data_IF_872266488462
#
_entry.id   IF_872266488462
#
_cell.length_a   1.000
_cell.length_b   1.000
_cell.length_c   1.000
_cell.angle_alpha   90.00
_cell.angle_beta   90.00
_cell.angle_gamma   90.00
#
_symmetry.space_group_name_H-M   'P 1'
#
loop_
_entity.id
_entity.type
_entity.pdbx_description
1 polymer ?
#
# COMPACT_ATOMS: atom_id res chain seq x y z
N UNK A 1 -23.31 16.18 -2.40
CA UNK A 1 -23.85 15.01 -3.61
C UNK A 1 -23.98 15.61 -5.08
N UNK A 2 -24.04 14.72 -5.73
CA UNK A 2 -24.60 15.11 -7.26
C UNK A 2 -25.25 16.25 -7.45
N UNK A 3 -26.09 16.43 -6.81
CA UNK A 3 -27.24 17.55 -7.32
C UNK A 3 -26.43 19.41 -7.33
N UNK A 4 -26.03 18.97 -5.76
CA UNK A 4 -25.53 20.10 -5.29
C UNK A 4 -24.29 20.34 -6.04
N UNK A 5 -23.51 19.03 -6.52
CA UNK A 5 -22.16 20.06 -7.28
C UNK A 5 -23.11 20.43 -8.75
N UNK A 6 -23.93 20.07 -9.21
CA UNK A 6 -24.35 20.31 -10.61
C UNK A 6 -24.84 21.78 -10.53
N UNK A 7 -25.94 22.22 -8.70
CA UNK A 7 -26.02 23.31 -9.17
C UNK A 7 -25.47 24.49 -8.64
N UNK A 8 -24.17 24.02 -7.98
CA UNK A 8 -22.60 24.96 -7.97
C UNK A 8 -22.21 25.65 -9.01
N UNK A 9 -21.93 24.87 -10.01
CA UNK A 9 -21.41 24.71 -11.59
C UNK A 9 -22.76 25.38 -12.33
N UNK A 10 -23.83 25.38 -12.68
CA UNK A 10 -24.71 25.70 -12.96
C UNK A 10 -24.75 27.49 -12.64
N UNK A 11 -24.23 27.96 -11.23
CA UNK A 11 -24.58 28.98 -10.55
C UNK A 11 -23.13 29.98 -10.79
N UNK A 12 -22.26 29.03 -11.23
CA UNK A 12 -20.54 29.15 -11.63
C UNK A 12 -20.70 29.81 -12.53
N UNK A 13 -21.91 29.27 -13.81
CA UNK A 13 -22.06 29.53 -15.15
C UNK A 13 -22.53 30.36 -15.60
N UNK A 14 -23.61 30.91 -14.82
CA UNK A 14 -24.79 31.60 -14.88
C UNK A 14 -25.98 31.39 -15.57
N UNK A 15 -25.68 29.81 -15.40
CA UNK A 15 -27.04 29.04 -16.41
C UNK A 15 -27.84 28.44 -15.98
N UNK A 16 -29.01 28.00 -15.71
CA UNK A 16 -30.49 27.49 -15.70
C UNK A 16 -30.02 26.17 -15.92
N UNK A 17 -31.06 25.47 -15.11
CA UNK A 17 -31.04 23.45 -14.87
C UNK A 17 -32.12 23.44 -16.53
N UNK A 18 -32.80 24.30 -16.84
CA UNK A 18 -33.85 23.88 -18.28
C UNK A 18 -32.36 24.68 -19.49
N UNK A 19 -31.78 25.28 -19.25
CA UNK A 19 -30.41 25.42 -20.40
C UNK A 19 -29.39 24.39 -20.14
N UNK A 20 -29.52 23.21 -18.93
CA UNK A 20 -28.60 22.30 -18.91
C UNK A 20 -29.01 21.44 -19.77
N UNK A 21 -30.32 21.09 -19.45
CA UNK A 21 -31.97 20.13 -19.95
C UNK A 21 -31.47 19.67 -21.69
N UNK A 22 -31.67 21.37 -22.17
CA UNK A 22 -31.45 21.61 -23.64
C UNK A 22 -29.84 21.29 -24.13
N UNK A 23 -28.45 21.61 -23.47
CA UNK A 23 -27.47 21.43 -23.74
C UNK A 23 -27.36 19.60 -24.43
N UNK A 24 -27.89 18.77 -22.99
CA UNK A 24 -27.11 17.62 -23.10
C UNK A 24 -28.48 16.73 -23.85
N UNK A 25 -29.69 17.57 -24.18
CA UNK A 25 -30.24 16.66 -24.76
C UNK A 25 -31.21 15.98 -24.03
N UNK A 26 -31.97 15.79 -22.54
CA UNK A 26 -32.61 15.32 -21.50
C UNK A 26 -33.53 16.27 -21.58
N UNK A 27 -34.67 15.36 -20.57
CA UNK A 27 -36.03 16.02 -19.80
C UNK A 27 -35.52 16.85 -18.93
N UNK A 28 -36.03 17.42 -18.63
CA UNK A 28 -35.79 18.98 -17.40
C UNK A 28 -36.21 18.09 -16.42
N UNK A 29 -37.54 17.22 -16.22
CA UNK A 29 -37.74 16.12 -14.52
C UNK A 29 -36.57 15.88 -14.61
N UNK A 30 -35.60 15.27 -15.45
CA UNK A 30 -34.89 14.15 -15.25
C UNK A 30 -33.49 14.60 -14.43
N UNK A 31 -33.24 16.19 -14.88
CA UNK A 31 -32.01 17.30 -14.32
C UNK A 31 -32.45 16.95 -12.67
N UNK A 32 -34.29 17.51 -12.54
CA UNK A 32 -34.35 17.74 -11.49
C UNK A 32 -34.30 16.66 -10.84
N UNK A 33 -34.31 15.14 -10.93
CA UNK A 33 -34.10 13.97 -10.14
C UNK A 33 -33.03 13.90 -9.71
N UNK A 34 -32.16 14.35 -10.64
CA UNK A 34 -30.24 13.75 -10.51
C UNK A 34 -30.24 14.87 -8.85
N UNK A 35 -30.82 16.61 -9.30
CA UNK A 35 -30.81 17.30 -8.41
C UNK A 35 -31.31 17.54 -6.90
N UNK A 36 -32.33 17.01 -6.91
CA UNK A 36 -32.89 16.03 -5.76
C UNK A 36 -32.75 14.79 -5.36
N UNK A 37 -31.61 13.84 -5.86
CA UNK A 37 -31.13 13.07 -5.52
C UNK A 37 -32.36 11.85 -5.25
N UNK A 38 -32.93 12.12 -6.62
CA UNK A 38 -34.07 10.86 -6.67
C UNK A 38 -33.16 10.07 -7.64
N UNK A 39 -32.29 10.01 -8.48
CA UNK A 39 -31.58 9.30 -8.66
C UNK A 39 -29.52 9.53 -8.84
N UNK A 40 -29.45 8.89 -8.63
CA UNK A 40 -28.07 8.59 -7.91
C UNK A 40 -27.06 8.61 -9.13
N UNK A 41 -27.84 8.05 -10.55
CA UNK A 41 -26.53 7.92 -11.64
C UNK A 41 -27.36 8.10 -12.88
N UNK A 42 -26.65 8.46 -14.03
CA UNK A 42 -27.22 9.01 -15.23
C UNK A 42 -26.61 8.40 -16.56
N UNK A 43 -27.34 7.75 -17.73
CA UNK A 43 -26.11 7.17 -18.59
C UNK A 43 -25.56 8.32 -19.26
N UNK A 44 -26.39 9.94 -18.82
CA UNK A 44 -25.79 10.89 -19.52
C UNK A 44 -24.97 11.98 -18.51
N UNK A 45 -24.28 11.52 -17.61
CA UNK A 45 -23.41 12.59 -16.50
C UNK A 45 -22.19 12.80 -17.73
N UNK A 46 -21.83 12.02 -18.64
CA UNK A 46 -20.30 12.44 -19.25
C UNK A 46 -20.64 13.79 -20.23
N UNK A 47 -22.20 13.68 -20.56
CA UNK A 47 -22.48 15.25 -21.52
C UNK A 47 -22.99 16.07 -20.39
N UNK A 48 -23.48 15.53 -18.98
CA UNK A 48 -23.87 17.07 -18.29
C UNK A 48 -22.65 17.62 -17.90
N UNK A 49 -21.28 16.57 -17.31
CA UNK A 49 -20.37 17.18 -17.08
C UNK A 49 -19.16 18.14 -18.10
N UNK A 50 -19.30 17.69 -19.48
CA UNK A 50 -19.16 18.80 -20.44
C UNK A 50 -19.67 19.43 -20.22
N UNK A 51 -21.39 19.89 -20.60
CA UNK A 51 -21.85 21.32 -20.92
C UNK A 51 -21.67 22.28 -19.61
N UNK A 52 -21.11 21.85 -18.35
CA UNK A 52 -20.89 22.18 -17.06
C UNK A 52 -19.66 22.24 -16.35
N UNK A 53 -18.42 21.91 -17.63
CA UNK A 53 -17.23 22.76 -18.02
C UNK A 53 -16.49 22.05 -16.67
N UNK A 54 -16.72 20.61 -16.42
CA UNK A 54 -16.31 19.93 -14.90
C UNK A 54 -15.97 18.67 -15.33
N UNK A 55 -15.49 17.40 -14.54
CA UNK A 55 -15.36 16.10 -14.72
C UNK A 55 -16.02 15.63 -14.19
N UNK A 56 -16.75 14.14 -14.70
CA UNK A 56 -17.80 13.56 -14.15
C UNK A 56 -17.69 12.94 -12.87
N UNK A 57 -16.44 12.61 -12.33
CA UNK A 57 -15.56 12.39 -11.06
C UNK A 57 -15.43 13.57 -10.09
N UNK A 58 -15.48 14.76 -10.85
CA UNK A 58 -16.23 15.85 -9.45
C UNK A 58 -17.66 15.61 -9.29
N UNK A 59 -18.70 15.47 -10.14
CA UNK A 59 -20.27 15.34 -10.17
C UNK A 59 -20.32 14.03 -9.57
N UNK A 60 -19.46 12.96 -9.40
CA UNK A 60 -19.56 11.62 -8.57
C UNK A 60 -18.87 11.88 -7.13
N UNK A 61 -18.43 13.18 -6.90
CA UNK A 61 -17.54 13.44 -5.87
C UNK A 61 -16.58 12.30 -5.29
N UNK A 62 -16.00 11.66 -6.46
CA UNK A 62 -14.92 11.57 -6.51
C UNK A 62 -13.13 11.97 -6.33
N UNK A 63 -13.40 12.98 -6.60
CA UNK A 63 -12.48 14.12 -6.71
C UNK A 63 -13.52 15.35 -6.29
N UNK A 64 -12.29 16.67 -5.66
CA UNK A 64 -13.23 17.73 -4.91
C UNK A 64 -12.83 18.88 -6.05
N UNK A 65 -12.02 18.70 -7.14
CA UNK A 65 -11.34 19.58 -8.07
C UNK A 65 -12.29 19.71 -9.50
N UNK A 66 -13.30 20.76 -9.38
CA UNK A 66 -14.10 21.06 -10.02
C UNK A 66 -13.52 20.86 -11.55
N UNK A 67 -12.19 21.50 -11.77
CA UNK A 67 -11.30 21.56 -13.14
C UNK A 67 -11.77 20.49 -14.23
N UNK A 68 -12.46 20.74 -15.36
CA UNK A 68 -12.39 19.56 -16.29
C UNK A 68 -11.23 18.76 -16.86
N UNK A 69 -10.31 19.08 -16.55
CA UNK A 69 -8.40 18.65 -16.62
C UNK A 69 -7.86 18.30 -15.53
N UNK A 70 -9.20 18.18 -14.00
CA UNK A 70 -8.67 17.60 -12.84
C UNK A 70 -8.16 16.09 -13.23
N UNK A 71 -7.30 16.08 -12.91
CA UNK A 71 -5.97 14.31 -13.42
C UNK A 71 -7.20 13.69 -12.68
N UNK A 72 -7.83 12.16 -13.54
CA UNK A 72 -8.79 11.14 -12.67
C UNK A 72 -7.43 10.30 -11.27
N UNK A 73 -8.19 9.93 -10.59
CA UNK A 73 -7.62 9.54 -9.34
C UNK A 73 -6.94 8.30 -9.48
N UNK A 74 -5.67 8.35 -9.01
CA UNK A 74 -4.89 7.30 -9.54
C UNK A 74 -5.42 5.47 -9.55
N UNK A 75 -5.32 4.68 -9.83
CA UNK A 75 -5.83 3.24 -9.79
C UNK A 75 -5.54 2.90 -8.08
N UNK A 76 -6.22 2.30 -7.83
CA UNK A 76 -5.90 2.01 -6.08
C UNK A 76 -4.86 0.47 -6.71
N UNK A 77 -3.89 0.40 -5.72
CA UNK A 77 -2.84 -1.04 -6.01
C UNK A 77 -3.36 -1.53 -5.71
N UNK A 78 -4.05 -2.87 -7.16
CA UNK A 78 -4.27 -4.09 -6.75
C UNK A 78 -3.46 -5.17 -6.01
N UNK A 79 -3.72 -5.10 -5.06
CA UNK A 79 -2.99 -6.88 -4.55
C UNK A 79 -3.96 -7.84 -4.73
N UNK A 80 -3.13 -8.93 -5.48
CA UNK A 80 -3.01 -10.23 -5.63
C UNK A 80 -3.01 -11.23 -4.29
N UNK A 81 -3.32 -11.61 -3.54
CA UNK A 81 -3.27 -12.52 -2.12
C UNK A 81 -2.73 -14.12 -3.13
N UNK A 82 -0.74 -14.12 -2.97
CA UNK A 82 -0.57 -15.41 -3.80
C UNK A 82 0.05 -16.35 -2.58
N UNK A 83 -0.26 -17.15 -2.26
CA UNK A 83 0.16 -18.19 -1.27
C UNK A 83 1.10 -19.18 -2.00
N UNK A 84 2.30 -19.21 -1.51
CA UNK A 84 2.95 -20.28 -2.30
C UNK A 84 3.30 -20.83 -0.78
N UNK A 85 3.26 -22.19 -0.87
CA UNK A 85 4.27 -23.28 -0.45
C UNK A 85 5.62 -23.18 -0.56
N UNK A 86 6.77 -22.78 0.45
CA UNK A 86 7.75 -22.28 0.40
C UNK A 86 8.32 -23.19 2.08
N UNK A 87 8.88 -23.93 1.87
CA UNK A 87 9.88 -24.37 2.51
C UNK A 87 10.50 -23.15 3.38
N UNK A 88 10.14 -22.63 4.11
CA UNK A 88 11.28 -21.28 4.51
C UNK A 88 12.58 -21.64 5.38
N UNK A 89 14.19 -21.32 5.01
CA UNK A 89 15.03 -21.83 5.36
C UNK A 89 14.89 -20.92 6.92
N UNK A 90 15.83 -22.13 8.03
CA UNK A 90 16.15 -21.26 9.03
C UNK A 90 16.36 -19.95 9.33
N UNK A 91 15.83 -19.70 10.75
CA UNK A 91 15.88 -18.15 10.48
C UNK A 91 18.00 -17.74 10.82
N UNK A 92 19.22 -18.59 11.42
CA UNK A 92 20.24 -18.74 10.93
C UNK A 92 20.63 -18.37 9.76
N UNK A 93 20.03 -19.03 8.81
CA UNK A 93 19.92 -19.27 7.30
C UNK A 93 19.94 -17.94 6.41
N UNK A 94 18.47 -17.69 6.78
CA UNK A 94 17.55 -16.09 6.88
C UNK A 94 18.90 -15.33 6.96
N UNK A 95 19.44 -15.42 7.72
CA UNK A 95 20.27 -13.96 8.64
C UNK A 95 21.82 -13.91 7.57
N UNK A 96 22.25 -15.14 7.47
CA UNK A 96 23.25 -15.30 6.74
C UNK A 96 23.04 -15.04 5.24
N UNK A 97 21.51 -15.28 4.34
CA UNK A 97 21.57 -14.87 3.35
C UNK A 97 20.90 -13.25 3.12
N UNK A 98 20.31 -12.37 3.78
CA UNK A 98 20.45 -11.28 3.81
C UNK A 98 21.72 -10.46 4.52
N UNK A 99 22.65 -10.80 4.83
CA UNK A 99 24.11 -10.07 5.57
C UNK A 99 24.59 -10.35 4.34
N UNK A 100 24.44 -11.41 2.95
CA UNK A 100 25.21 -11.80 1.74
C UNK A 100 24.92 -10.18 0.99
N UNK A 101 23.24 -10.49 0.98
CA UNK A 101 22.70 -9.18 -0.05
C UNK A 101 23.34 -7.63 -0.03
N UNK A 102 23.36 -7.80 1.72
CA UNK A 102 23.45 -6.50 2.09
C UNK A 102 24.80 -6.01 1.60
N UNK A 103 25.87 -6.92 2.03
CA UNK A 103 27.52 -6.65 1.52
C UNK A 103 27.36 -6.53 0.44
N UNK A 104 26.49 -7.38 -0.81
CA UNK A 104 26.76 -6.76 -2.40
C UNK A 104 25.96 -5.42 -2.74
N UNK A 105 25.32 -5.02 -1.69
CA UNK A 105 25.01 -4.06 -2.30
C UNK A 105 25.28 -2.81 -1.56
N UNK A 106 26.51 -2.36 -0.98
CA UNK A 106 27.10 -1.83 -0.15
C UNK A 106 27.40 -0.28 -1.27
N UNK A 107 26.71 0.96 -0.66
CA UNK A 107 27.19 2.32 -0.96
C UNK A 107 26.05 2.80 -2.16
N UNK A 108 24.83 1.83 -2.03
CA UNK A 108 23.54 2.00 -2.44
C UNK A 108 22.79 2.93 -1.42
N UNK A 109 21.82 3.87 -1.77
CA UNK A 109 20.73 4.96 -1.10
C UNK A 109 19.65 3.91 -1.01
N UNK A 110 18.82 4.54 -0.02
CA UNK A 110 17.66 3.47 0.63
C UNK A 110 16.76 3.30 -0.75
N UNK A 111 16.67 3.61 -1.31
CA UNK A 111 15.67 3.66 -2.59
C UNK A 111 16.11 2.64 -3.23
N UNK A 112 17.36 2.78 -3.95
CA UNK A 112 18.33 1.36 -4.90
C UNK A 112 18.06 0.56 -4.34
N UNK A 113 18.61 0.36 -2.95
CA UNK A 113 18.73 -1.06 -1.98
C UNK A 113 17.29 -1.64 -1.76
N UNK A 114 15.88 -0.63 -1.60
CA UNK A 114 14.60 -1.15 -1.37
C UNK A 114 14.37 -1.82 -3.00
N UNK A 115 15.02 -1.92 -4.26
CA UNK A 115 14.78 -1.44 -5.39
C UNK A 115 15.29 -2.81 -5.68
N UNK A 116 16.41 -2.74 -5.53
CA UNK A 116 17.70 -4.39 -5.69
C UNK A 116 16.87 -5.23 -4.85
N UNK A 117 16.53 -5.45 -3.39
CA UNK A 117 15.84 -6.05 -2.58
C UNK A 117 14.68 -6.84 -3.58
N UNK A 118 13.96 -5.62 -3.91
CA UNK A 118 12.40 -6.35 -4.56
C UNK A 118 12.73 -7.76 -5.66
N UNK A 119 13.78 -7.50 -6.41
CA UNK A 119 14.27 -8.14 -7.50
C UNK A 119 14.39 -9.65 -6.83
N UNK A 120 15.83 -9.31 -5.97
CA UNK A 120 16.13 -10.25 -5.59
C UNK A 120 15.82 -11.61 -4.71
N UNK A 121 15.10 -10.95 -3.68
CA UNK A 121 14.41 -11.74 -2.84
C UNK A 121 13.76 -13.00 -3.22
N UNK A 122 12.64 -13.18 -3.81
CA UNK A 122 12.16 -14.06 -4.28
C UNK A 122 12.92 -15.11 -4.99
N UNK A 123 14.37 -14.92 -5.76
CA UNK A 123 15.30 -15.40 -6.56
C UNK A 123 16.45 -16.04 -5.39
N UNK A 124 16.96 -15.26 -4.75
CA UNK A 124 17.26 -15.94 -2.74
C UNK A 124 16.46 -16.91 -2.22
N UNK A 125 15.45 -16.96 -2.32
CA UNK A 125 14.24 -17.68 -1.57
C UNK A 125 14.57 -18.96 -2.36
N UNK A 126 14.23 -19.00 -3.63
CA UNK A 126 14.32 -19.77 -4.25
C UNK A 126 15.57 -21.05 -4.75
N UNK A 127 16.45 -20.05 -4.44
CA UNK A 127 17.53 -20.62 -3.99
C UNK A 127 18.45 -21.35 -2.76
N UNK A 128 18.40 -20.68 -1.73
CA UNK A 128 17.77 -21.46 -0.67
C UNK A 128 17.51 -22.32 0.30
N UNK A 129 16.28 -22.83 -1.21
CA UNK A 129 15.58 -24.44 -1.57
C UNK A 129 16.33 -25.48 -1.46
N UNK A 130 17.40 -25.30 -2.55
CA UNK A 130 18.29 -26.45 -2.90
C UNK A 130 19.78 -26.26 -1.71
N UNK A 131 19.74 -25.34 -1.20
CA UNK A 131 21.00 -25.58 -0.11
C UNK A 131 20.36 -26.18 0.71
N UNK A 132 20.52 -27.85 1.01
CA UNK A 132 20.55 -28.16 2.10
C UNK A 132 21.57 -27.84 3.10
N UNK A 133 21.24 -27.36 4.14
CA UNK A 133 22.40 -27.36 5.52
C UNK A 133 23.01 -28.50 5.35
N UNK A 134 24.23 -28.27 5.12
CA UNK A 134 25.15 -29.43 5.61
C UNK A 134 25.32 -28.93 6.88
N UNK A 135 24.06 -30.29 7.84
CA UNK A 135 24.78 -30.55 9.65
C UNK A 135 25.63 -30.86 10.01
N UNK A 136 26.80 -29.51 9.80
CA UNK A 136 27.75 -29.86 11.14
C UNK A 136 27.07 -28.95 11.95
N UNK A 137 26.92 -30.46 13.13
CA UNK A 137 26.10 -30.47 14.42
C UNK A 137 26.71 -29.16 15.43
N UNK A 138 26.02 -28.38 15.28
CA UNK A 138 26.93 -27.12 16.40
C UNK A 138 27.08 -28.07 17.64
N UNK A 139 28.11 -28.92 18.11
CA UNK A 139 28.75 -29.17 19.35
C UNK A 139 28.56 -27.79 20.13
N UNK A 140 27.49 -27.72 21.17
CA UNK A 140 27.57 -26.83 22.04
C UNK A 140 29.28 -27.46 23.32
N UNK A 141 29.82 -26.03 23.18
CA UNK A 141 31.12 -26.27 24.19
C UNK A 141 30.08 -26.19 25.12
N UNK A 142 30.04 -27.46 26.57
CA UNK A 142 30.11 -27.79 27.66
C UNK A 142 31.16 -26.61 28.14
N UNK A 143 30.50 -25.86 28.95
CA UNK A 143 32.10 -25.37 29.68
C UNK A 143 32.06 -26.27 30.73
N UNK A 144 33.27 -26.35 31.10
CA UNK A 144 33.64 -26.97 32.15
C UNK A 144 33.59 -25.79 33.31
N UNK A 145 32.61 -25.60 34.19
CA UNK A 145 33.39 -24.45 35.38
C UNK A 145 34.08 -25.18 36.15
N UNK A 146 35.20 -25.28 35.96
CA UNK A 146 36.06 -25.70 36.92
C UNK A 146 36.19 -25.07 38.13
N UNK A 147 36.03 -25.91 39.57
CA UNK A 147 36.21 -26.16 40.57
C UNK A 147 37.72 -24.90 40.97
N UNK A 148 37.14 -24.43 42.54
CA UNK A 148 38.09 -23.56 43.44
C UNK A 148 39.31 -22.81 43.34
N UNK A 149 39.00 -21.78 43.36
CA UNK A 149 39.74 -21.50 44.98
C UNK A 149 39.38 -20.01 45.29
N UNK A 150 39.13 -20.18 46.87
CA UNK A 150 39.97 -19.12 47.51
C UNK A 150 39.31 -19.41 48.89
N UNK A 151 40.32 -20.05 49.86
CA UNK A 151 40.43 -20.28 51.15
C UNK A 151 40.70 -19.04 51.98
N UNK A 152 40.01 -19.40 53.50
CA UNK A 152 40.26 -18.46 54.93
C UNK A 152 40.58 -17.10 55.13
N UNK A 153 39.55 -16.58 56.27
CA UNK A 153 40.00 -16.33 57.33
C UNK A 153 38.85 -16.54 58.52
N UNK A 154 39.41 -17.26 60.03
CA UNK A 154 39.51 -16.80 61.05
C UNK A 154 38.00 -16.68 61.92
N UNK A 155 37.64 -17.60 62.88
CA UNK A 155 37.44 -17.30 64.33
C UNK A 155 35.99 -17.04 64.88
N UNK A 156 35.58 -18.39 65.10
CA UNK A 156 35.28 -18.46 66.64
C UNK A 156 34.57 -17.52 67.59
N UNK A 157 33.91 -17.98 68.69
CA UNK A 157 32.79 -18.94 69.35
C UNK A 157 31.89 -18.59 70.22
N UNK A 158 30.62 -19.79 70.02
CA UNK A 158 30.18 -20.24 71.30
C UNK A 158 29.08 -19.69 72.27
N UNK A 159 28.02 -19.72 72.14
CA UNK A 159 26.85 -20.04 72.44
C UNK A 159 25.88 -21.33 72.47
#
# INVERSE_FOLDING_TARGET
MIGERILLRLSALGKSQSWLARQVGITQPAINGLIRGTSRSSAHLHKIARALLTSPEYLTGEIDDPDENAAPPLPEPQFQPVTFEVMFPSQPALEQMFAGLLLASEGMSTDELAHELSVQLPKALALARSARPSHRAYQPVHREEDSEASHDARSAPLR
#
